data_IF_996582168918
#
_entry.id   IF_996582168918
#
_cell.length_a   1.000
_cell.length_b   1.000
_cell.length_c   1.000
_cell.angle_alpha   90.00
_cell.angle_beta   90.00
_cell.angle_gamma   90.00
#
_symmetry.space_group_name_H-M   'P 1'
#
loop_
_entity.id
_entity.type
_entity.pdbx_description
1 polymer ?
#
# COMPACT_ATOMS: atom_id res chain seq x y z
N UNK A 1 -9.45 2.21 7.74
CA UNK A 1 -8.49 2.70 6.21
C UNK A 1 -9.47 2.20 5.52
N UNK A 2 -9.60 0.75 5.27
CA UNK A 2 -10.16 -0.15 4.42
C UNK A 2 -11.41 0.32 4.07
N UNK A 3 -12.15 0.61 5.29
CA UNK A 3 -13.32 1.11 5.16
C UNK A 3 -13.93 2.57 4.39
N UNK A 4 -12.85 3.48 4.91
CA UNK A 4 -13.06 4.62 3.68
C UNK A 4 -12.81 4.10 2.61
N UNK A 5 -12.06 3.42 2.24
CA UNK A 5 -11.60 3.11 0.60
C UNK A 5 -12.37 2.36 -0.17
N UNK A 6 -12.98 1.18 0.56
CA UNK A 6 -14.46 0.95 0.23
C UNK A 6 -15.62 2.19 -0.42
N UNK A 7 -16.16 2.84 0.78
CA UNK A 7 -17.25 3.72 0.62
C UNK A 7 -16.88 4.52 -0.69
N UNK A 8 -15.16 5.09 -0.66
CA UNK A 8 -15.17 5.92 -1.63
C UNK A 8 -15.22 5.44 -3.18
N UNK A 9 -14.65 3.87 -3.52
CA UNK A 9 -14.76 3.18 -4.43
C UNK A 9 -16.23 2.95 -4.94
N UNK A 10 -17.35 3.15 -3.85
CA UNK A 10 -18.64 2.92 -4.39
C UNK A 10 -19.27 4.29 -4.83
N UNK A 11 -19.25 5.16 -3.81
CA UNK A 11 -18.94 6.58 -4.17
C UNK A 11 -18.73 6.98 -5.57
N UNK A 12 -17.86 6.29 -6.28
CA UNK A 12 -16.76 7.07 -7.53
C UNK A 12 -17.09 5.71 -8.40
N UNK A 13 -18.03 4.55 -8.05
CA UNK A 13 -18.60 3.72 -9.58
C UNK A 13 -17.28 2.43 -9.25
N UNK A 14 -16.54 2.94 -8.66
CA UNK A 14 -15.27 2.03 -8.81
C UNK A 14 -15.39 0.54 -8.27
N UNK A 15 -16.21 0.38 -7.96
CA UNK A 15 -16.49 -0.84 -6.78
C UNK A 15 -16.71 -1.78 -8.09
N UNK A 16 -16.87 -2.30 -9.22
CA UNK A 16 -16.43 -2.90 -10.27
C UNK A 16 -15.24 -3.19 -10.93
N UNK A 17 -14.39 -2.68 -10.25
CA UNK A 17 -12.89 -3.21 -10.67
C UNK A 17 -12.27 -3.93 -10.21
N UNK A 18 -11.50 -5.01 -11.48
CA UNK A 18 -10.96 -6.05 -11.10
C UNK A 18 -10.04 -6.03 -9.65
N UNK A 19 -9.64 -7.02 -9.49
CA UNK A 19 -8.25 -7.55 -8.48
C UNK A 19 -6.90 -7.39 -9.51
N UNK A 20 -7.10 -7.63 -10.60
CA UNK A 20 -6.22 -7.11 -11.87
C UNK A 20 -6.50 -6.05 -12.44
N UNK A 21 -6.81 -4.75 -12.58
CA UNK A 21 -7.05 -3.96 -12.35
C UNK A 21 -6.06 -3.19 -11.80
N UNK A 22 -6.73 -3.06 -10.29
CA UNK A 22 -6.24 -2.65 -9.28
C UNK A 22 -4.84 -2.63 -8.92
N UNK A 23 -4.22 -4.08 -9.42
CA UNK A 23 -2.62 -4.33 -9.43
C UNK A 23 -2.14 -3.42 -10.38
N UNK A 24 -2.74 -3.21 -11.74
CA UNK A 24 -2.00 -2.58 -12.50
C UNK A 24 -2.13 -0.95 -11.50
N UNK A 25 -2.91 -0.42 -11.25
CA UNK A 25 -3.05 0.94 -11.14
C UNK A 25 -1.82 1.13 -9.62
N UNK A 26 -1.51 0.09 -9.02
CA UNK A 26 -0.47 0.08 -7.70
C UNK A 26 0.34 0.15 -8.81
N UNK A 27 0.92 -0.59 -9.87
CA UNK A 27 2.18 -0.63 -10.35
C UNK A 27 2.00 1.13 -11.07
N UNK A 28 1.20 1.34 -11.34
CA UNK A 28 1.23 3.14 -11.97
C UNK A 28 1.52 3.75 -10.80
N UNK A 29 0.99 3.80 -9.91
CA UNK A 29 1.32 4.55 -8.31
C UNK A 29 2.52 4.72 -7.80
N UNK A 30 2.99 2.84 -8.58
CA UNK A 30 4.57 3.17 -7.80
C UNK A 30 5.47 3.29 -8.91
N UNK A 31 5.33 3.93 -9.88
CA UNK A 31 6.02 4.40 -10.52
C UNK A 31 5.98 6.13 -10.47
N UNK A 32 4.96 6.82 -10.27
CA UNK A 32 4.67 8.33 -10.00
C UNK A 32 5.54 8.27 -9.00
N UNK A 33 5.70 7.48 -7.76
CA UNK A 33 5.99 7.87 -6.13
C UNK A 33 7.72 7.84 -6.66
N UNK A 34 8.05 6.46 -7.75
CA UNK A 34 9.61 6.59 -7.75
C UNK A 34 9.98 8.12 -8.85
N UNK A 35 8.83 8.57 -9.37
CA UNK A 35 9.37 9.77 -10.00
C UNK A 35 9.56 10.88 -9.00
N UNK A 36 8.68 11.06 -8.40
CA UNK A 36 8.31 11.97 -7.22
C UNK A 36 9.28 12.34 -6.42
N UNK A 37 10.34 11.12 -6.10
CA UNK A 37 11.56 10.96 -5.13
C UNK A 37 12.65 12.05 -5.78
N UNK A 38 12.06 12.31 -6.94
CA UNK A 38 13.11 13.83 -7.45
C UNK A 38 12.74 14.96 -6.88
N UNK A 39 12.07 14.74 -6.26
CA UNK A 39 11.08 16.11 -5.85
C UNK A 39 10.11 15.83 -4.34
N UNK A 40 10.84 15.83 -3.16
CA UNK A 40 10.68 15.38 -1.85
C UNK A 40 8.89 16.00 -1.35
N UNK A 41 8.46 17.03 -1.81
CA UNK A 41 7.21 17.63 -1.56
C UNK A 41 5.74 16.57 -2.26
N UNK A 42 6.19 16.15 -3.59
CA UNK A 42 5.34 15.11 -4.13
C UNK A 42 5.25 13.41 -3.24
N UNK A 43 6.43 12.85 -2.61
CA UNK A 43 6.00 11.69 -2.37
C UNK A 43 5.10 11.18 -1.33
N UNK A 44 4.69 12.18 -0.16
CA UNK A 44 3.72 11.93 0.85
C UNK A 44 2.70 11.95 0.02
N UNK A 45 1.93 12.47 -0.88
CA UNK A 45 0.92 12.28 -1.66
C UNK A 45 0.64 10.86 -2.83
N UNK A 46 1.80 10.42 -3.31
CA UNK A 46 2.10 9.27 -3.37
C UNK A 46 2.04 7.90 -2.90
N UNK A 47 2.53 8.06 -1.80
CA UNK A 47 2.98 7.15 -0.65
C UNK A 47 1.23 6.87 -0.48
N UNK A 48 0.28 8.49 -0.24
CA UNK A 48 -1.08 7.43 -0.21
C UNK A 48 -2.03 7.13 -0.91
N UNK A 49 -1.48 7.49 -2.62
CA UNK A 49 -2.44 6.30 -3.43
C UNK A 49 -1.53 5.10 -3.17
N UNK A 50 -0.38 4.79 -3.17
CA UNK A 50 -0.47 3.68 -2.91
C UNK A 50 -1.07 2.72 -1.91
N UNK A 51 -0.90 3.62 -0.63
CA UNK A 51 -1.78 2.93 0.51
C UNK A 51 -2.86 2.26 0.19
N UNK A 52 -4.06 3.26 -0.53
CA UNK A 52 -4.87 3.47 -0.63
C UNK A 52 -5.34 2.03 -1.83
N UNK A 53 -4.47 2.13 -2.68
CA UNK A 53 -4.94 0.81 -3.30
C UNK A 53 -4.61 -0.58 -2.96
N UNK A 54 -3.60 -0.29 -1.96
CA UNK A 54 -3.01 -1.61 -1.34
C UNK A 54 -4.49 -2.06 -0.61
N UNK A 55 -5.05 -1.08 -0.18
CA UNK A 55 -6.70 -1.02 0.79
C UNK A 55 -7.97 -1.85 -0.29
N UNK A 56 -7.54 -1.46 -1.53
CA UNK A 56 -8.51 -1.35 -2.59
C UNK A 56 -8.55 -2.85 -2.98
N UNK A 57 -7.22 -4.13 -2.98
CA UNK A 57 -6.64 -5.06 -2.87
C UNK A 57 -7.25 -6.03 -2.11
N UNK A 58 -6.91 -5.67 -1.25
CA UNK A 58 -6.83 -6.06 -0.21
C UNK A 58 -7.96 -6.22 0.12
N UNK A 59 -9.43 -5.47 0.43
CA UNK A 59 -10.75 -5.56 0.35
C UNK A 59 -11.42 -6.88 -0.70
N UNK A 60 -10.99 -6.27 -1.78
CA UNK A 60 -10.95 -7.48 -2.91
C UNK A 60 -11.28 -8.77 -2.72
N UNK A 61 -9.86 -9.07 -2.44
CA UNK A 61 -9.13 -10.39 -1.65
C UNK A 61 -10.06 -10.85 -0.16
N UNK A 62 -10.53 -10.04 0.22
CA UNK A 62 -11.14 -10.47 1.81
C UNK A 62 -9.93 -10.34 2.58
N UNK A 63 -9.23 -9.42 2.65
CA UNK A 63 -8.01 -9.82 3.54
C UNK A 63 -8.23 -8.35 4.73
N UNK A 64 -7.73 -8.34 5.58
CA UNK A 64 -7.55 -7.35 6.51
C UNK A 64 -6.23 -6.68 6.78
N UNK A 65 -6.24 -5.93 6.55
CA UNK A 65 -4.71 -5.00 6.19
C UNK A 65 -4.36 -4.58 7.85
N UNK A 66 -5.32 -4.44 8.82
CA UNK A 66 -4.77 -3.62 9.86
C UNK A 66 -4.23 -5.10 10.54
N UNK A 67 -4.75 -6.44 10.59
CA UNK A 67 -3.94 -8.11 11.06
C UNK A 67 -2.89 -8.00 10.43
N UNK A 68 -2.85 -8.28 8.47
CA UNK A 68 -1.81 -8.23 7.81
C UNK A 68 -0.74 -7.83 8.10
N UNK A 69 -0.41 -6.22 8.65
CA UNK A 69 0.66 -5.60 9.58
C UNK A 69 0.78 -6.25 10.61
N UNK A 70 -0.49 -6.49 11.59
CA UNK A 70 0.04 -6.59 13.07
C UNK A 70 0.98 -7.81 13.05
N UNK A 71 0.35 -8.80 11.52
CA UNK A 71 1.14 -10.39 12.20
C UNK A 71 3.00 -10.29 11.66
N UNK A 72 3.23 -8.87 10.94
CA UNK A 72 4.45 -9.07 11.27
C UNK A 72 5.53 -8.09 12.37
N UNK A 73 4.69 -8.09 13.54
CA UNK A 73 4.86 -7.40 14.57
C UNK A 73 4.07 -8.17 16.08
N UNK A 74 4.67 -9.71 15.95
CA UNK A 74 3.72 -10.50 17.10
C UNK A 74 4.06 -10.15 18.50
N UNK A 75 3.02 -10.02 19.52
CA UNK A 75 3.16 -9.71 20.65
C UNK A 75 2.77 -8.28 21.01
N UNK A 76 3.19 -7.26 19.45
CA UNK A 76 2.71 -5.94 19.63
C UNK A 76 0.95 -5.39 19.33
N UNK A 77 0.46 -4.69 20.04
CA UNK A 77 -0.91 -4.58 20.41
C UNK A 77 -1.36 -3.88 18.72
N UNK A 78 -2.57 -3.06 18.91
CA UNK A 78 -2.75 -2.51 17.14
C UNK A 78 -1.42 -1.94 16.87
N UNK A 79 -1.27 -1.68 15.44
CA UNK A 79 0.12 -0.85 14.72
C UNK A 79 -0.70 -0.10 13.74
N UNK A 80 -0.37 1.36 14.18
CA UNK A 80 -0.75 2.20 13.18
C UNK A 80 0.08 2.82 12.68
N UNK A 81 -0.90 3.69 11.54
CA UNK A 81 0.56 4.19 10.70
C UNK A 81 1.69 5.20 11.30
N UNK A 82 1.23 5.61 12.20
CA UNK A 82 2.25 6.35 12.96
C UNK A 82 3.25 5.65 14.04
N UNK A 83 3.09 4.12 14.05
CA UNK A 83 3.92 3.23 14.28
C UNK A 83 4.77 2.74 13.67
N UNK A 84 4.79 2.68 12.55
CA UNK A 84 5.54 1.94 11.21
C UNK A 84 6.82 2.44 11.26
N UNK A 85 7.49 4.02 11.17
CA UNK A 85 8.77 4.25 11.39
C UNK A 85 9.51 3.24 12.25
N UNK A 86 8.89 3.35 14.24
CA UNK A 86 9.45 2.70 15.10
C UNK A 86 9.53 1.38 14.95
N UNK A 87 8.43 0.73 14.51
CA UNK A 87 8.35 -1.00 14.41
C UNK A 87 9.61 -1.33 13.45
N UNK A 88 10.09 -0.55 12.34
CA UNK A 88 11.06 -1.03 11.51
C UNK A 88 12.26 -0.99 11.71
N UNK A 89 12.93 -1.12 13.11
CA UNK A 89 13.79 -1.14 13.68
C UNK A 89 14.32 -2.45 13.73
N UNK A 90 15.47 -2.41 12.50
CA UNK A 90 15.89 -4.35 12.29
C UNK A 90 15.85 -4.89 11.12
N UNK A 91 14.26 -4.17 10.13
CA UNK A 91 14.26 -4.62 8.74
C UNK A 91 15.31 -3.89 7.92
N UNK A 92 15.26 -5.13 6.47
CA UNK A 92 16.83 -5.04 5.59
C UNK A 92 16.18 -3.74 4.76
N UNK A 93 15.42 -2.90 5.59
CA UNK A 93 14.78 -1.49 4.51
C UNK A 93 15.36 -0.60 5.43
N UNK A 94 16.18 -0.51 6.61
CA UNK A 94 17.09 0.00 7.59
C UNK A 94 18.47 0.56 6.94
N UNK A 95 18.27 1.70 6.26
CA UNK A 95 19.92 2.07 5.69
C UNK A 95 19.44 2.22 3.96
N UNK A 96 18.57 1.96 3.59
CA UNK A 96 18.04 2.38 1.92
C UNK A 96 18.11 3.90 2.17
N UNK A 97 18.58 4.41 0.80
CA UNK A 97 18.07 5.78 0.58
C UNK A 97 17.07 5.76 -0.07
N UNK A 98 16.43 6.58 -0.98
CA UNK A 98 15.28 6.94 -1.35
C UNK A 98 15.37 6.04 -2.70
N UNK A 99 16.34 6.11 -3.58
CA UNK A 99 16.21 4.86 -4.72
C UNK A 99 16.07 3.64 -4.34
N UNK A 100 17.04 3.15 -3.16
CA UNK A 100 16.85 1.99 -2.76
C UNK A 100 15.26 1.48 -2.26
N UNK A 101 14.63 2.26 -1.56
CA UNK A 101 12.89 2.31 -1.46
C UNK A 101 12.44 2.04 -2.33
N UNK A 102 12.65 3.05 -3.55
CA UNK A 102 11.82 2.91 -4.95
C UNK A 102 12.20 1.25 -5.36
N UNK A 103 13.14 1.19 -5.33
CA UNK A 103 13.71 -0.65 -6.15
C UNK A 103 13.13 -1.69 -5.19
N UNK A 104 12.58 -1.91 -3.91
CA UNK A 104 11.99 -2.17 -3.10
C UNK A 104 10.69 -2.39 -3.44
N UNK A 105 9.96 -1.03 -3.90
CA UNK A 105 8.72 -0.79 -3.81
C UNK A 105 8.57 -1.81 -5.38
N UNK A 106 9.07 -1.62 -6.24
CA UNK A 106 9.07 -2.03 -7.42
C UNK A 106 9.47 -4.07 -7.50
N UNK A 107 9.98 -4.28 -6.66
CA UNK A 107 10.16 -5.90 -6.54
C UNK A 107 8.65 -6.02 -5.94
N UNK A 108 8.74 -5.90 -4.80
CA UNK A 108 7.12 -6.40 -3.94
C UNK A 108 6.04 -5.81 -4.84
N UNK A 109 5.79 -4.64 -5.66
CA UNK A 109 4.80 -4.41 -6.71
C UNK A 109 4.48 -5.77 -7.60
N UNK A 110 5.57 -6.38 -7.90
CA UNK A 110 6.05 -7.40 -8.88
C UNK A 110 5.45 -8.48 -8.34
N UNK A 111 5.91 -8.88 -7.08
CA UNK A 111 5.64 -10.25 -6.73
C UNK A 111 3.75 -9.80 -6.45
N UNK A 112 3.74 -8.97 -5.90
CA UNK A 112 1.57 -8.83 -5.38
C UNK A 112 1.29 -9.06 -7.27
N UNK A 113 1.56 -8.49 -8.28
CA UNK A 113 0.80 -9.13 -9.67
C UNK A 113 0.99 -9.95 -9.93
N UNK A 114 2.34 -10.89 -9.58
CA UNK A 114 2.48 -12.74 -9.55
C UNK A 114 1.84 -12.78 -8.79
N UNK A 115 0.81 -12.66 -7.25
CA UNK A 115 0.11 -13.36 -6.83
C UNK A 115 -0.99 -13.36 -7.13
N UNK A 116 -1.41 -11.90 -7.80
CA UNK A 116 -2.52 -11.47 -8.58
C UNK A 116 -2.83 -12.15 -9.54
N UNK A 117 -1.66 -12.21 -10.57
CA UNK A 117 -1.81 -12.98 -11.79
C UNK A 117 -2.62 -14.80 -11.71
N UNK A 118 -2.02 -15.03 -10.50
CA UNK A 118 -1.97 -16.52 -10.10
C UNK A 118 -3.46 -16.94 -9.54
N UNK A 119 -4.08 -16.03 -8.65
CA UNK A 119 -5.78 -16.16 -8.06
C UNK A 119 -6.73 -16.02 -9.29
N UNK A 120 -6.10 -14.62 -10.38
CA UNK A 120 -7.17 -15.39 -11.21
C UNK A 120 -7.06 -16.32 -12.75
N UNK A 121 -5.58 -16.79 -12.04
CA UNK A 121 -5.30 -18.01 -13.56
C UNK A 121 -5.97 -19.72 -13.65
N UNK A 122 -5.76 -20.03 -12.08
CA UNK A 122 -5.93 -21.62 -11.77
C UNK A 122 -6.15 -21.87 -10.27
N UNK A 123 -6.90 -22.40 -9.21
CA UNK A 123 -7.21 -22.20 -8.08
C UNK A 123 -6.83 -23.52 -6.85
N UNK A 124 -5.58 -23.82 -7.85
CA UNK A 124 -5.14 -25.60 -7.24
C UNK A 124 -4.79 -25.29 -5.67
N UNK A 125 -4.14 -24.00 -5.21
CA UNK A 125 -4.21 -23.92 -3.80
C UNK A 125 -4.65 -22.17 -3.24
N UNK A 126 -5.61 -21.75 -3.22
CA UNK A 126 -6.06 -20.36 -2.42
C UNK A 126 -5.27 -19.77 -1.52
N UNK A 127 -5.43 -20.71 -0.41
CA UNK A 127 -4.75 -20.45 0.85
C UNK A 127 -3.10 -19.75 0.62
N UNK A 128 -2.28 -20.58 0.16
CA UNK A 128 -1.24 -19.85 0.03
C UNK A 128 -0.93 -18.99 -1.23
N UNK A 129 -1.61 -18.68 -1.84
CA UNK A 129 -1.29 -17.36 -2.14
C UNK A 129 -2.29 -15.98 -1.90
N UNK A 130 -3.13 -16.06 -1.44
CA UNK A 130 -3.87 -15.41 -0.20
C UNK A 130 -2.87 -14.57 0.68
N UNK A 131 -1.84 -15.54 1.63
CA UNK A 131 -1.19 -15.50 2.54
C UNK A 131 0.00 -14.60 1.44
N UNK A 132 0.59 -15.11 0.15
CA UNK A 132 1.79 -14.47 -0.50
C UNK A 132 1.27 -12.76 -0.96
N UNK A 133 -0.25 -12.97 -1.04
CA UNK A 133 -0.70 -11.04 -1.55
C UNK A 133 -0.96 -10.70 -0.24
N UNK A 134 -1.24 -11.08 1.13
CA UNK A 134 -1.18 -10.29 2.50
C UNK A 134 -0.09 -9.82 2.55
N UNK A 135 1.36 -11.30 2.52
CA UNK A 135 2.60 -10.40 2.94
C UNK A 135 3.18 -9.59 2.11
N UNK A 136 3.12 -9.93 0.83
CA UNK A 136 3.44 -8.70 -0.18
C UNK A 136 2.78 -7.09 0.09
N UNK A 137 1.64 -6.84 0.07
CA UNK A 137 0.94 -5.70 0.76
C UNK A 137 1.68 -5.55 2.48
N UNK A 138 1.66 -6.09 3.04
CA UNK A 138 2.36 -6.12 4.63
C UNK A 138 3.43 -5.06 4.01
N UNK A 139 4.44 -6.07 3.32
CA UNK A 139 6.08 -5.34 3.36
C UNK A 139 5.74 -3.71 2.46
N UNK A 140 5.02 -3.66 1.48
CA UNK A 140 4.60 -2.53 1.06
C UNK A 140 4.23 -1.21 1.46
N UNK A 141 3.53 -1.95 3.33
CA UNK A 141 3.26 -0.72 4.10
C UNK A 141 4.11 -0.18 4.53
N UNK A 142 4.92 -1.45 5.12
CA UNK A 142 6.26 -0.92 5.86
C UNK A 142 6.93 -0.56 5.19
N UNK A 143 7.40 -0.32 4.17
CA UNK A 143 7.97 0.66 2.96
C UNK A 143 7.42 1.93 3.14
N UNK A 144 6.49 2.12 2.68
CA UNK A 144 5.35 3.77 3.14
C UNK A 144 5.85 4.27 4.12
N UNK A 145 6.24 3.53 5.25
CA UNK A 145 6.83 3.94 6.41
C UNK A 145 8.11 4.27 6.64
N UNK A 146 8.84 3.79 5.95
CA UNK A 146 10.00 3.83 5.96
C UNK A 146 10.72 5.05 4.64
N UNK A 147 10.00 5.29 3.71
CA UNK A 147 9.42 6.84 3.08
C UNK A 147 9.44 7.88 4.17
N UNK A 148 8.29 7.62 4.88
CA UNK A 148 7.54 8.24 5.80
C UNK A 148 8.55 8.88 6.89
N UNK A 149 9.59 7.94 7.45
CA UNK A 149 10.70 8.02 8.22
C UNK A 149 11.79 9.03 7.72
N UNK A 150 12.57 8.26 6.67
CA UNK A 150 13.50 9.21 5.46
C UNK A 150 13.48 10.08 5.37
N UNK A 151 12.14 10.94 4.80
CA UNK A 151 11.80 12.04 4.13
C UNK A 151 11.06 12.68 5.19
N UNK A 152 11.06 12.20 6.67
CA UNK A 152 10.80 13.20 7.76
C UNK A 152 9.22 13.79 7.39
N UNK A 153 8.75 12.94 6.97
CA UNK A 153 6.82 13.05 7.23
C UNK A 153 6.27 12.30 7.95
N UNK A 154 4.99 12.61 8.11
CA UNK A 154 3.97 11.87 8.67
C UNK A 154 2.53 11.23 7.77
N UNK A 155 3.19 10.11 7.57
CA UNK A 155 1.55 9.32 6.54
C UNK A 155 0.45 9.61 7.01
N UNK A 156 0.07 9.46 8.05
CA UNK A 156 -1.41 9.29 8.70
C UNK A 156 -2.05 10.93 8.82
N UNK A 157 -1.20 12.19 8.86
CA UNK A 157 -1.63 13.39 8.63
C UNK A 157 -1.48 13.70 6.20
N UNK A 158 -0.43 13.13 5.72
CA UNK A 158 -0.10 13.15 4.65
C UNK A 158 -1.97 11.78 3.96
N UNK A 159 -2.31 11.57 4.27
CA UNK A 159 -3.10 10.43 4.42
C UNK A 159 -4.58 11.20 4.20
N UNK A 160 -4.54 11.97 5.67
CA UNK A 160 -5.74 12.95 6.01
C UNK A 160 -5.50 14.56 5.07
N UNK A 161 -4.68 14.54 4.72
CA UNK A 161 -5.07 15.85 3.37
C UNK A 161 -5.04 15.26 2.33
N UNK A 162 -4.94 14.40 1.83
CA UNK A 162 -5.13 13.68 0.33
C UNK A 162 -6.36 13.66 0.72
N UNK A 163 -6.92 12.69 1.55
CA UNK A 163 -8.56 12.79 1.82
C UNK A 163 -9.72 14.01 1.84
N UNK A 164 -9.36 15.08 2.40
CA UNK A 164 -9.95 16.29 2.11
C UNK A 164 -9.61 17.03 0.47
N UNK A 165 -8.32 16.53 0.35
CA UNK A 165 -8.68 16.82 -1.38
C UNK A 165 -9.39 16.04 -2.09
N UNK A 166 -9.54 14.66 -1.87
CA UNK A 166 -10.27 13.77 -2.45
C UNK A 166 -11.57 13.71 -2.26
N UNK A 167 -12.32 14.46 -1.16
CA UNK A 167 -13.43 14.33 -0.89
C UNK A 167 -14.10 16.52 -1.68
N UNK A 168 -13.30 16.81 -1.90
CA UNK A 168 -13.24 18.12 -2.76
C UNK A 168 -14.02 17.95 -4.33
N UNK A 169 -13.27 16.78 -5.22
CA UNK A 169 -12.70 16.96 -5.99
C UNK A 169 -14.51 16.40 -6.48
N UNK A 170 -14.71 16.47 -7.34
CA UNK A 170 -16.19 16.32 -8.78
C UNK A 170 -15.31 15.41 -9.66
N UNK A 171 -16.18 14.08 -9.29
CA UNK A 171 -15.47 13.26 -10.27
C UNK A 171 -16.37 12.97 -11.29
N UNK A 172 -16.07 13.78 -12.64
CA UNK A 172 -16.82 13.21 -14.09
C UNK A 172 -16.92 12.36 -15.10
#
# INVERSE_FOLDING_TARGET
>A
MQEYVEKMEIERGLAGLSLGSQCLKLAEEIGELAAASGEDDEVPGECVDVLILLASILNRAGIDLERTVADRFPGTGRVTLADLPARMAGSDLVGLDVAGLCVRAAIETGELCRAVRKLNGAPSDPGGRTVVLAETCADLVLLLGAFAHLLSFDLAEAFRAKEEINNSRVWT
#
